data_IF_074937142801
#
_entry.id   IF_074937142801
#
_cell.length_a   1.000
_cell.length_b   1.000
_cell.length_c   1.000
_cell.angle_alpha   90.00
_cell.angle_beta   90.00
_cell.angle_gamma   90.00
#
_symmetry.space_group_name_H-M   'P 1'
#
loop_
_entity.id
_entity.type
_entity.pdbx_description
1 polymer ?
#
# COMPACT_ATOMS: atom_id res chain seq x y z
N UNK A 1 18.65 -21.92 -32.42
CA UNK A 1 18.09 -21.86 -30.69
C UNK A 1 18.62 -21.16 -29.88
N UNK A 2 17.52 -20.11 -29.33
CA UNK A 2 17.48 -19.13 -28.24
C UNK A 2 16.48 -18.56 -27.91
N UNK A 3 15.49 -19.04 -27.45
CA UNK A 3 14.17 -18.61 -26.75
C UNK A 3 14.03 -16.96 -26.51
N UNK A 4 13.46 -16.18 -26.55
CA UNK A 4 12.93 -14.96 -25.92
C UNK A 4 12.54 -15.24 -24.65
N UNK A 5 13.14 -15.17 -23.26
CA UNK A 5 12.65 -15.10 -22.07
C UNK A 5 11.42 -13.75 -22.35
N UNK A 6 10.40 -14.12 -21.88
CA UNK A 6 9.35 -13.16 -21.59
C UNK A 6 9.87 -12.47 -20.74
N UNK A 7 9.92 -11.38 -20.70
CA UNK A 7 9.81 -10.25 -18.90
C UNK A 7 8.62 -10.35 -18.40
N UNK A 8 7.93 -11.11 -17.65
CA UNK A 8 6.73 -11.33 -16.98
C UNK A 8 6.73 -9.56 -16.06
N UNK A 9 6.19 -8.91 -16.81
CA UNK A 9 5.63 -7.88 -15.98
C UNK A 9 4.27 -7.98 -15.07
N UNK A 10 4.97 -8.38 -13.66
CA UNK A 10 3.08 -7.98 -12.56
C UNK A 10 3.35 -6.44 -12.46
N UNK A 11 2.46 -6.61 -13.06
CA UNK A 11 1.65 -4.77 -12.99
C UNK A 11 0.91 -4.79 -11.86
N UNK A 12 1.27 -3.57 -10.54
CA UNK A 12 0.81 -3.87 -9.62
C UNK A 12 -0.81 -3.32 -10.05
N UNK A 13 -1.79 -4.18 -9.66
CA UNK A 13 -3.28 -3.79 -9.67
C UNK A 13 -3.83 -2.65 -9.84
N UNK A 14 -4.41 -1.98 -10.38
CA UNK A 14 -4.98 -1.10 -10.85
C UNK A 14 -6.27 -0.45 -9.79
N UNK A 15 -5.82 0.35 -8.36
CA UNK A 15 -6.39 0.33 -7.25
C UNK A 15 -7.97 1.37 -8.32
N UNK A 16 -8.77 0.88 -8.47
CA UNK A 16 -10.32 0.86 -8.49
C UNK A 16 -10.85 1.99 -7.07
N UNK A 17 -11.82 3.03 -7.38
CA UNK A 17 -11.96 3.58 -6.35
C UNK A 17 -13.41 3.79 -6.58
N UNK A 18 -13.91 2.72 -5.82
CA UNK A 18 -15.64 2.74 -6.01
C UNK A 18 -15.92 2.98 -4.69
N UNK A 19 -15.26 3.04 -3.86
CA UNK A 19 -15.47 3.35 -2.57
C UNK A 19 -15.58 5.32 -1.91
N UNK A 20 -15.73 5.77 -1.25
CA UNK A 20 -16.11 7.07 -1.06
C UNK A 20 -14.21 7.27 -0.06
N UNK A 21 -13.43 7.89 -0.68
CA UNK A 21 -12.48 8.27 -0.39
C UNK A 21 -12.29 8.89 0.79
N UNK A 22 -12.16 8.72 2.17
CA UNK A 22 -11.35 9.34 3.51
C UNK A 22 -9.97 9.76 3.73
N UNK A 23 -9.51 10.72 4.24
CA UNK A 23 -8.37 10.93 4.72
C UNK A 23 -8.36 10.96 6.34
N UNK A 24 -7.08 9.72 6.33
CA UNK A 24 -7.55 9.84 8.10
C UNK A 24 -5.82 9.57 8.73
N UNK A 25 -5.47 9.92 9.36
CA UNK A 25 -4.09 9.95 10.47
C UNK A 25 -4.19 9.81 11.80
N UNK A 26 -2.77 8.96 12.19
CA UNK A 26 -3.03 8.84 14.04
C UNK A 26 -1.86 10.36 14.37
N UNK A 27 -2.49 11.25 15.16
CA UNK A 27 -2.16 12.69 15.61
C UNK A 27 -1.81 12.23 17.11
N UNK A 28 -0.62 13.19 17.90
CA UNK A 28 -0.26 12.78 19.02
C UNK A 28 1.19 13.32 19.38
N UNK A 29 1.29 13.23 21.04
CA UNK A 29 2.98 13.30 21.54
C UNK A 29 4.00 12.46 20.92
N UNK A 30 5.18 12.25 20.86
CA UNK A 30 5.92 11.27 20.89
C UNK A 30 5.75 10.17 22.20
N UNK A 31 6.10 9.36 21.52
CA UNK A 31 6.20 7.63 22.63
C UNK A 31 4.79 7.26 22.25
N UNK A 32 3.72 7.59 22.09
CA UNK A 32 2.52 7.70 22.34
C UNK A 32 2.24 6.51 21.35
N UNK A 33 3.03 5.54 21.06
CA UNK A 33 2.43 4.64 19.96
C UNK A 33 1.70 4.46 18.82
N UNK A 34 1.82 5.88 18.24
CA UNK A 34 0.72 6.26 16.97
C UNK A 34 1.16 5.27 15.86
N UNK A 35 2.39 5.06 16.10
CA UNK A 35 3.50 4.12 14.52
C UNK A 35 3.10 2.70 14.42
N UNK A 36 2.92 2.34 16.26
CA UNK A 36 2.83 0.77 16.45
C UNK A 36 1.09 0.69 16.37
N UNK A 37 0.03 1.82 16.41
CA UNK A 37 -0.98 0.87 16.49
C UNK A 37 -1.79 1.00 14.46
N UNK A 38 -0.80 2.19 13.69
CA UNK A 38 -0.58 2.02 12.50
C UNK A 38 -0.76 0.60 12.14
N UNK A 39 0.35 0.66 12.48
CA UNK A 39 1.10 -1.02 11.35
C UNK A 39 0.30 -2.44 11.88
N UNK A 40 -0.32 -2.37 13.06
CA UNK A 40 -1.14 -2.82 13.43
C UNK A 40 -2.51 -3.53 12.87
N UNK A 41 -2.99 -2.27 12.02
CA UNK A 41 -4.46 -2.09 11.37
C UNK A 41 -3.98 -2.80 10.13
#
# INVERSE_FOLDING_TARGET
>A
MLGSRGEVTVSKEKFERTKPHVNVGTIGHVDHGKTTLTAAL
#
